data_IF_493399397711
#
_entry.id   IF_493399397711
#
_cell.length_a   1.000
_cell.length_b   1.000
_cell.length_c   1.000
_cell.angle_alpha   90.00
_cell.angle_beta   90.00
_cell.angle_gamma   90.00
#
_symmetry.space_group_name_H-M   'P 1'
#
loop_
_entity.id
_entity.type
_entity.pdbx_description
1 polymer ?
#
# COMPACT_ATOMS: atom_id res chain seq x y z
N UNK A 1 -22.02 -15.16 -2.41
CA UNK A 1 -21.26 -15.87 -1.63
C UNK A 1 -20.18 -14.42 -1.43
N UNK A 2 -19.69 -14.62 -0.25
CA UNK A 2 -19.08 -13.24 0.20
C UNK A 2 -17.91 -13.87 -0.01
N UNK A 3 -17.15 -13.31 -0.92
CA UNK A 3 -15.54 -12.96 -1.25
C UNK A 3 -15.36 -13.16 0.50
N UNK A 4 -14.11 -14.41 1.17
CA UNK A 4 -13.48 -13.87 2.18
C UNK A 4 -12.65 -12.61 2.47
N UNK A 5 -12.86 -11.63 3.30
CA UNK A 5 -12.21 -10.29 3.46
C UNK A 5 -11.10 -10.96 3.88
N UNK A 6 -10.19 -10.20 3.28
CA UNK A 6 -8.61 -10.63 2.95
C UNK A 6 -7.90 -9.27 3.70
N UNK A 7 -7.56 -9.74 5.41
CA UNK A 7 -6.64 -8.66 5.87
C UNK A 7 -5.69 -8.69 6.01
N UNK A 8 -4.34 -7.25 6.27
CA UNK A 8 -3.61 -7.02 6.35
C UNK A 8 -3.25 -7.17 7.86
N UNK A 9 -2.54 -7.98 8.50
CA UNK A 9 -2.32 -8.32 9.92
C UNK A 9 -0.97 -8.39 10.17
N UNK A 10 0.27 -8.00 9.73
CA UNK A 10 1.15 -7.62 9.65
C UNK A 10 2.30 -6.54 8.32
N UNK A 11 2.81 -5.94 8.57
CA UNK A 11 3.20 -4.84 7.74
C UNK A 11 5.06 -4.49 7.80
N UNK A 12 5.42 -5.42 7.40
CA UNK A 12 6.99 -5.17 7.46
C UNK A 12 7.89 -4.08 6.97
N UNK A 13 8.97 -3.29 6.88
CA UNK A 13 9.55 -2.15 5.85
C UNK A 13 10.49 -3.29 5.68
N UNK A 14 11.03 -4.18 4.42
CA UNK A 14 12.44 -4.14 4.01
C UNK A 14 13.09 -3.80 3.02
N UNK A 15 13.01 -2.37 3.17
CA UNK A 15 13.76 -1.45 2.38
C UNK A 15 13.40 -1.04 0.70
N UNK A 16 14.03 -0.11 0.42
CA UNK A 16 13.45 0.36 -0.75
C UNK A 16 12.38 1.05 -1.22
N UNK A 17 11.62 1.30 0.00
CA UNK A 17 10.08 1.60 -0.45
C UNK A 17 9.55 0.03 -0.21
N UNK A 18 10.03 -1.10 -0.03
CA UNK A 18 9.29 -2.16 0.08
C UNK A 18 8.96 -2.60 1.00
N UNK A 19 7.32 -2.83 1.23
CA UNK A 19 6.98 -3.61 2.73
C UNK A 19 6.71 -5.24 2.50
N UNK A 20 6.85 -5.90 3.35
CA UNK A 20 6.54 -7.63 3.80
C UNK A 20 5.33 -7.06 4.02
N UNK A 21 3.72 -7.69 3.51
CA UNK A 21 2.63 -7.64 3.81
C UNK A 21 2.25 -9.14 4.32
N UNK A 22 1.74 -9.14 5.69
CA UNK A 22 1.06 -10.32 5.84
C UNK A 22 -0.49 -10.76 5.74
N UNK A 23 -0.90 -11.54 5.70
CA UNK A 23 -2.29 -11.48 5.46
C UNK A 23 -2.78 -12.45 6.25
N UNK A 24 -3.89 -12.22 6.61
CA UNK A 24 -4.47 -13.55 7.83
C UNK A 24 -4.87 -14.59 7.08
N UNK A 25 -4.84 -15.14 5.56
CA UNK A 25 -4.86 -16.59 5.00
C UNK A 25 -3.35 -16.89 5.53
N UNK A 26 -2.12 -16.11 5.72
CA UNK A 26 -1.28 -16.89 5.48
C UNK A 26 -0.23 -16.10 4.99
N UNK A 27 -0.80 -15.76 3.26
CA UNK A 27 -0.07 -15.41 2.12
C UNK A 27 0.56 -13.99 2.68
N UNK A 28 2.19 -14.25 2.31
CA UNK A 28 2.88 -12.73 2.32
C UNK A 28 3.05 -12.44 1.45
N UNK A 29 3.34 -10.87 0.57
CA UNK A 29 3.38 -10.30 -0.38
C UNK A 29 4.54 -9.42 -0.54
N UNK A 30 5.66 -8.94 -0.54
CA UNK A 30 6.58 -8.02 -0.85
C UNK A 30 6.06 -7.68 -1.94
N UNK A 31 5.76 -6.09 -1.55
CA UNK A 31 4.83 -4.54 -2.39
C UNK A 31 5.91 -3.76 -2.43
N UNK A 32 6.40 -3.28 -3.64
CA UNK A 32 6.83 -2.18 -4.07
C UNK A 32 6.54 -0.87 -4.00
N UNK A 33 6.63 -0.12 -3.17
CA UNK A 33 5.46 0.83 -3.06
C UNK A 33 6.55 2.39 -3.82
N UNK A 34 7.96 2.33 -4.45
CA UNK A 34 8.41 2.95 -4.62
C UNK A 34 8.18 3.72 -6.35
N UNK A 35 7.87 2.77 -7.13
CA UNK A 35 7.17 2.72 -8.35
C UNK A 35 6.34 3.44 -8.42
N UNK A 36 5.44 3.27 -7.41
CA UNK A 36 3.91 4.16 -7.50
C UNK A 36 4.18 5.70 -7.07
N UNK A 37 4.88 5.89 -5.96
CA UNK A 37 5.18 6.97 -5.69
C UNK A 37 6.12 7.85 -6.31
N UNK A 38 7.12 7.67 -6.94
CA UNK A 38 7.72 7.93 -8.20
C UNK A 38 6.87 8.39 -9.00
N UNK A 39 5.87 7.66 -9.79
CA UNK A 39 5.09 7.96 -10.77
C UNK A 39 3.65 8.94 -10.36
N UNK A 40 3.35 8.89 -9.04
CA UNK A 40 2.18 9.91 -8.07
C UNK A 40 2.19 11.22 -8.43
N UNK A 41 1.16 11.93 -9.72
CA UNK A 41 0.71 12.98 -9.77
C UNK A 41 0.76 13.77 -9.01
N UNK A 42 0.30 13.66 -7.23
CA UNK A 42 -0.20 14.50 -6.22
C UNK A 42 1.12 14.66 -5.57
N UNK A 43 1.28 16.16 -5.37
CA UNK A 43 2.42 16.60 -4.25
C UNK A 43 2.51 15.63 -3.30
N UNK A 44 1.26 15.70 -2.55
CA UNK A 44 1.24 14.82 -1.07
C UNK A 44 1.55 13.63 -0.88
N UNK A 45 1.43 12.76 -2.12
CA UNK A 45 1.64 11.35 -2.43
C UNK A 45 2.99 11.71 -2.21
N UNK A 46 3.74 12.47 -2.74
CA UNK A 46 4.82 12.23 -3.53
C UNK A 46 5.59 12.57 -2.19
N UNK A 47 4.88 13.34 -1.35
CA UNK A 47 6.16 13.80 -0.02
C UNK A 47 6.12 12.33 0.59
N UNK A 48 5.20 11.13 0.32
CA UNK A 48 6.01 9.97 0.86
C UNK A 48 7.27 9.07 0.13
N UNK A 49 7.44 9.94 -1.00
CA UNK A 49 9.37 9.47 -1.23
C UNK A 49 10.33 9.84 -0.16
N UNK A 50 9.40 10.72 1.12
CA UNK A 50 10.93 10.61 2.02
C UNK A 50 11.00 9.65 3.04
N UNK A 51 11.90 8.85 3.20
CA UNK A 51 12.01 7.83 3.97
C UNK A 51 11.37 7.87 5.34
N UNK A 52 11.33 9.10 6.10
CA UNK A 52 10.85 9.57 7.41
C UNK A 52 8.92 9.48 7.29
N UNK A 53 8.65 9.73 6.37
CA UNK A 53 6.72 9.81 5.98
C UNK A 53 7.09 8.28 5.02
N UNK A 54 7.43 7.54 5.02
CA UNK A 54 6.97 6.51 4.25
C UNK A 54 6.83 5.22 5.55
N UNK A 55 8.08 5.69 6.57
CA UNK A 55 7.95 4.50 7.76
C UNK A 55 6.75 4.98 8.74
N UNK A 56 6.03 5.90 8.61
CA UNK A 56 4.76 6.43 9.58
C UNK A 56 3.47 5.66 9.18
N UNK A 57 3.43 4.56 7.82
CA UNK A 57 2.31 3.75 7.64
C UNK A 57 1.99 2.98 9.08
N UNK A 58 0.72 2.60 9.08
CA UNK A 58 0.29 1.81 9.79
C UNK A 58 -0.94 0.67 9.57
N UNK A 59 -1.35 0.17 10.10
CA UNK A 59 -2.84 -0.56 9.70
C UNK A 59 -4.04 -0.41 10.65
N UNK A 60 -4.92 -0.29 9.76
CA UNK A 60 -5.87 0.08 10.42
C UNK A 60 -7.17 -0.44 9.66
N UNK A 61 -8.30 -1.00 10.49
CA UNK A 61 -9.19 -2.20 10.01
C UNK A 61 -8.83 -3.39 8.75
N UNK A 62 -7.42 -3.73 9.04
CA UNK A 62 -7.02 -4.89 8.23
C UNK A 62 -6.28 -4.01 6.66
N UNK A 63 -6.59 -2.70 6.50
CA UNK A 63 -5.64 -2.31 5.52
C UNK A 63 -4.56 -1.37 6.02
N UNK A 64 -3.66 -1.02 5.13
CA UNK A 64 -2.51 -0.49 4.96
C UNK A 64 -2.20 1.28 5.35
N UNK A 65 -2.41 2.22 5.89
CA UNK A 65 -2.75 3.51 5.40
C UNK A 65 -1.44 4.29 5.88
N UNK A 66 -1.23 5.35 5.27
CA UNK A 66 -0.35 6.36 5.11
C UNK A 66 -0.74 7.72 6.18
N UNK A 67 -0.66 8.24 6.99
CA UNK A 67 -1.32 9.77 7.66
C UNK A 67 -2.77 9.58 7.88
N UNK A 68 -3.43 10.79 7.76
CA UNK A 68 -4.83 10.70 8.19
C UNK A 68 -5.80 10.50 6.64
N UNK A 69 -5.64 8.88 6.21
CA UNK A 69 -5.82 8.54 4.82
C UNK A 69 -5.67 8.95 3.46
N UNK A 70 -4.67 9.96 3.61
CA UNK A 70 -3.86 10.66 2.49
C UNK A 70 -3.72 9.26 1.62
N UNK A 71 -2.81 8.25 1.83
CA UNK A 71 -2.72 6.87 1.41
C UNK A 71 -2.97 5.73 1.67
N UNK A 72 -3.84 5.01 0.84
CA UNK A 72 -4.33 3.57 1.42
C UNK A 72 -4.58 3.31 -0.04
N UNK A 73 -4.22 1.87 0.10
CA UNK A 73 -4.30 0.53 -1.42
C UNK A 73 -5.34 -0.10 -0.92
N UNK A 74 -6.33 -0.54 -1.96
CA UNK A 74 -7.30 -2.13 -1.96
C UNK A 74 -6.26 -3.02 -1.91
N UNK A 75 -6.47 -4.04 -0.65
CA UNK A 75 -6.25 -5.08 -0.59
C UNK A 75 -5.82 -5.81 -1.74
N UNK A 76 -7.16 -6.07 -2.32
CA UNK A 76 -6.75 -6.60 -3.39
C UNK A 76 -5.96 -6.62 -4.26
N UNK A 77 -5.70 -5.46 -4.42
CA UNK A 77 -3.84 -5.36 -5.43
C UNK A 77 -3.02 -5.35 -4.70
N UNK A 78 -3.06 -5.06 -2.86
CA UNK A 78 -1.78 -5.71 -2.04
C UNK A 78 -1.55 -7.07 -2.49
N UNK A 79 -2.73 -7.86 -2.05
CA UNK A 79 -2.35 -9.34 -1.88
C UNK A 79 -2.11 -9.84 -3.64
N UNK A 80 -2.47 -8.97 -4.90
CA UNK A 80 -2.11 -9.24 -6.35
C UNK A 80 -0.69 -9.04 -6.44
N UNK A 81 -0.04 -8.16 -5.47
CA UNK A 81 0.88 -7.54 -6.10
C UNK A 81 0.85 -6.41 -7.22
N UNK A 82 -0.69 -6.05 -7.59
CA UNK A 82 -0.73 -5.10 -8.92
C UNK A 82 -0.63 -3.88 -8.20
N UNK A 83 0.34 -3.03 -7.93
CA UNK A 83 0.23 -2.05 -7.40
C UNK A 83 0.66 -0.59 -8.81
N UNK A 84 1.12 -1.82 -9.72
CA UNK A 84 1.73 -0.80 -10.90
C UNK A 84 0.74 -0.88 -11.92
N UNK A 85 -0.65 -1.28 -11.66
CA UNK A 85 -1.84 -1.56 -12.74
C UNK A 85 -2.40 -0.11 -13.12
N UNK A 86 -2.53 0.10 -14.20
CA UNK A 86 -2.75 1.80 -13.92
C UNK A 86 -3.94 2.31 -13.83
N UNK A 87 -4.50 1.94 -13.26
CA UNK A 87 -6.03 2.14 -12.56
C UNK A 87 -5.90 3.24 -11.37
N UNK A 88 -5.18 3.17 -10.67
CA UNK A 88 -4.77 4.20 -9.86
C UNK A 88 -4.60 6.14 -10.59
N UNK A 89 -4.35 5.67 -11.03
CA UNK A 89 -4.08 7.14 -12.04
C UNK A 89 -5.54 8.02 -13.03
N UNK A 90 -6.85 6.97 -12.76
CA UNK A 90 -7.78 7.26 -13.69
C UNK A 90 -9.06 7.84 -12.68
N UNK A 91 -8.94 7.61 -11.44
CA UNK A 91 -10.07 8.23 -10.40
C UNK A 91 -9.98 9.36 -9.27
N UNK A 92 -9.64 10.30 -10.48
CA UNK A 92 -9.23 12.13 -9.65
C UNK A 92 -9.81 12.94 -10.73
N UNK A 93 -10.17 12.65 -11.93
CA UNK A 93 -10.96 13.47 -13.02
C UNK A 93 -12.01 13.68 -12.59
#
# INVERSE_FOLDING_TARGET
MSQPAIDIVAAEPVGDYRLRLTFDDGMEQIVDFKSFLTHARYPDIRAYLDPAMFSTFHIEYGDLVWGDYDLCFPITDLYRNQLENKNYQKEVA
#
